data_IF_123308953384
#
_entry.id   IF_123308953384
#
_cell.length_a   1.000
_cell.length_b   1.000
_cell.length_c   1.000
_cell.angle_alpha   90.00
_cell.angle_beta   90.00
_cell.angle_gamma   90.00
#
_symmetry.space_group_name_H-M   'P 1'
#
loop_
_entity.id
_entity.type
_entity.pdbx_description
1 polymer ?
#
# COMPACT_ATOMS: atom_id res chain seq x y z
N UNK A 1 35.48 4.55 -12.03
CA UNK A 1 34.49 5.77 -10.74
C UNK A 1 33.39 4.87 -9.96
N UNK A 2 33.37 4.09 -8.97
CA UNK A 2 32.08 3.52 -8.81
C UNK A 2 31.04 4.27 -7.74
N UNK A 3 29.53 4.45 -7.86
CA UNK A 3 28.64 5.15 -7.38
C UNK A 3 28.14 4.51 -5.86
N UNK A 4 28.17 5.23 -4.58
CA UNK A 4 27.26 4.39 -3.31
C UNK A 4 26.18 5.47 -3.27
N UNK A 5 25.38 4.82 -3.60
CA UNK A 5 23.52 5.73 -3.01
C UNK A 5 23.03 4.62 -1.75
N UNK A 6 22.38 5.42 -0.71
CA UNK A 6 21.87 5.45 0.17
C UNK A 6 20.38 6.47 0.01
N UNK A 7 19.54 5.86 0.75
CA UNK A 7 17.83 6.31 1.70
C UNK A 7 18.26 6.11 3.31
N UNK A 8 18.15 7.55 3.26
CA UNK A 8 18.29 7.57 4.98
C UNK A 8 17.08 8.45 5.48
N UNK A 9 16.29 8.01 6.45
CA UNK A 9 15.43 8.61 7.26
C UNK A 9 15.86 8.90 8.50
N UNK A 10 15.63 10.51 8.47
CA UNK A 10 16.62 11.54 9.31
C UNK A 10 14.98 11.96 10.12
N UNK A 11 14.95 12.36 11.78
CA UNK A 11 13.61 12.50 12.39
C UNK A 11 13.63 14.29 12.04
N UNK A 12 14.62 15.04 12.03
CA UNK A 12 14.71 16.26 12.07
C UNK A 12 15.69 17.14 11.20
N UNK A 13 15.22 18.30 10.59
CA UNK A 13 15.81 18.91 9.29
C UNK A 13 17.77 18.48 9.88
N UNK A 14 17.44 19.54 11.21
CA UNK A 14 19.17 19.90 11.19
C UNK A 14 20.20 18.63 11.67
N UNK A 15 19.74 17.27 11.64
CA UNK A 15 20.02 16.17 11.21
C UNK A 15 20.75 15.68 9.91
N UNK A 16 19.81 16.06 8.95
CA UNK A 16 20.17 15.66 7.48
C UNK A 16 21.48 15.94 6.80
N UNK A 17 22.60 17.02 6.85
CA UNK A 17 23.71 17.51 7.08
C UNK A 17 25.02 16.50 7.53
N UNK A 18 24.74 15.88 8.85
CA UNK A 18 25.50 15.36 9.81
C UNK A 18 25.05 13.38 8.99
N UNK A 19 23.90 13.23 8.45
CA UNK A 19 24.24 11.45 8.14
C UNK A 19 24.46 11.52 6.64
N UNK A 20 24.61 12.70 5.91
CA UNK A 20 25.19 12.60 4.74
C UNK A 20 26.93 12.77 4.55
N UNK A 21 26.85 13.76 5.53
CA UNK A 21 28.48 14.31 5.80
C UNK A 21 29.05 12.37 6.92
N UNK A 22 28.61 11.88 7.59
CA UNK A 22 28.91 10.71 8.24
C UNK A 22 28.75 9.54 7.02
N UNK A 23 27.66 9.55 6.00
CA UNK A 23 27.66 8.80 5.01
C UNK A 23 28.86 8.76 3.96
N UNK A 24 29.25 10.13 3.34
CA UNK A 24 30.16 10.00 2.75
C UNK A 24 31.57 10.14 3.50
N UNK A 25 32.00 10.19 4.64
CA UNK A 25 33.31 9.98 5.34
C UNK A 25 33.59 8.19 4.96
N UNK A 26 32.32 6.93 5.24
CA UNK A 26 32.20 5.69 5.21
C UNK A 26 33.00 5.36 4.08
N UNK A 27 31.71 6.17 2.71
CA UNK A 27 31.39 5.65 1.53
C UNK A 27 32.44 6.00 0.78
N UNK A 28 32.82 7.46 0.48
CA UNK A 28 33.82 8.02 -0.12
C UNK A 28 35.13 7.20 -1.04
N UNK A 29 35.67 7.37 -1.75
CA UNK A 29 36.96 6.89 -2.33
C UNK A 29 38.12 7.63 -1.98
N UNK A 30 38.79 7.55 -0.98
CA UNK A 30 39.81 7.84 -0.04
C UNK A 30 40.97 8.76 -1.29
N UNK A 31 41.27 8.21 -2.47
CA UNK A 31 42.00 8.67 -3.52
C UNK A 31 41.45 10.20 -4.25
N UNK A 32 40.45 10.43 -4.24
CA UNK A 32 39.42 11.03 -4.66
C UNK A 32 39.06 12.32 -4.23
N UNK A 33 38.89 11.82 -2.66
CA UNK A 33 38.03 12.56 -1.62
C UNK A 33 39.27 12.13 -0.45
N UNK A 34 40.06 12.74 0.08
CA UNK A 34 41.50 12.02 0.89
C UNK A 34 40.44 13.16 2.38
N UNK A 35 39.77 13.71 2.11
CA UNK A 35 39.33 14.11 4.01
C UNK A 35 37.58 13.43 4.23
N UNK A 36 37.47 12.85 2.78
CA UNK A 36 35.62 11.98 2.77
C UNK A 36 34.84 12.73 3.53
N UNK A 37 34.82 14.01 3.18
CA UNK A 37 33.68 15.36 3.40
C UNK A 37 33.03 15.24 2.72
N UNK A 38 31.44 15.11 3.32
CA UNK A 38 30.73 15.05 1.64
C UNK A 38 30.88 16.45 0.80
N UNK A 39 30.42 16.30 -0.63
CA UNK A 39 31.18 17.68 -1.13
C UNK A 39 29.87 17.87 -2.31
N UNK A 40 29.19 17.35 -1.91
CA UNK A 40 27.65 17.40 -3.19
C UNK A 40 26.45 18.60 -2.44
N UNK A 41 25.74 18.82 -3.58
CA UNK A 41 24.98 20.08 -3.48
C UNK A 41 23.94 19.09 -2.96
N UNK A 42 22.84 19.37 -1.63
CA UNK A 42 21.98 18.34 -0.95
C UNK A 42 20.80 19.32 -0.62
N UNK A 43 19.54 19.47 -2.19
CA UNK A 43 18.44 20.08 -2.08
C UNK A 43 17.45 19.14 -1.23
N UNK A 44 17.05 20.81 -0.58
CA UNK A 44 16.35 19.86 0.84
C UNK A 44 14.81 20.93 0.40
N UNK A 45 14.04 20.03 -0.14
CA UNK A 45 12.69 20.13 -0.40
C UNK A 45 11.69 20.70 0.42
N UNK A 46 11.52 21.84 0.72
CA UNK A 46 10.79 22.76 1.63
C UNK A 46 9.21 22.67 1.39
N UNK A 47 8.97 22.87 0.02
CA UNK A 47 7.65 23.08 -0.41
C UNK A 47 6.54 21.91 -0.25
N UNK A 48 6.61 20.99 -0.73
CA UNK A 48 6.02 20.23 -0.30
C UNK A 48 6.33 18.72 0.46
N UNK A 49 5.06 18.84 1.99
CA UNK A 49 5.44 17.67 3.23
C UNK A 49 4.18 16.66 2.15
N UNK A 50 4.87 15.19 1.77
CA UNK A 50 4.49 13.83 1.94
C UNK A 50 3.60 13.18 3.25
N UNK A 51 2.48 12.80 2.41
CA UNK A 51 1.47 11.93 3.27
C UNK A 51 2.15 11.23 3.58
N UNK A 52 2.99 10.02 3.44
CA UNK A 52 3.63 9.12 4.41
C UNK A 52 4.68 8.60 3.32
N UNK A 53 5.82 8.00 3.70
CA UNK A 53 7.27 7.30 3.72
C UNK A 53 7.08 6.69 2.19
N UNK A 54 5.91 6.00 1.88
CA UNK A 54 5.72 5.85 0.27
C UNK A 54 5.29 6.38 -0.76
N UNK A 55 4.72 7.69 -0.70
CA UNK A 55 4.44 9.16 -1.28
C UNK A 55 5.99 9.78 -1.67
N UNK A 56 7.20 9.78 -0.08
CA UNK A 56 7.97 9.87 -0.48
C UNK A 56 9.07 9.62 -1.64
N UNK A 57 8.84 8.45 -1.42
CA UNK A 57 9.69 7.31 -2.15
C UNK A 57 9.19 7.25 -3.80
N UNK A 58 8.11 7.63 -3.76
CA UNK A 58 7.18 7.92 -5.05
C UNK A 58 8.17 9.19 -5.87
N UNK A 59 8.10 10.02 -4.96
CA UNK A 59 8.52 11.40 -5.20
C UNK A 59 10.16 11.25 -5.78
N UNK A 60 10.78 10.51 -4.73
CA UNK A 60 12.37 10.29 -5.16
C UNK A 60 12.54 9.67 -6.16
N UNK A 61 11.81 8.74 -6.64
CA UNK A 61 11.62 8.03 -7.92
C UNK A 61 11.66 8.88 -9.24
N UNK A 62 10.70 9.91 -8.96
CA UNK A 62 9.96 10.57 -9.63
C UNK A 62 11.79 11.76 -10.43
N UNK A 63 12.43 12.62 -9.00
CA UNK A 63 12.96 13.17 -8.94
C UNK A 63 14.69 12.05 -9.54
N UNK A 64 14.69 11.31 -9.61
CA UNK A 64 15.91 10.42 -10.13
C UNK A 64 15.62 10.14 -11.45
N UNK A 65 14.60 10.47 -11.83
CA UNK A 65 13.95 10.09 -13.56
C UNK A 65 14.23 11.48 -13.81
N UNK A 66 13.99 12.75 -13.33
CA UNK A 66 14.07 13.62 -14.40
C UNK A 66 15.27 14.25 -13.66
N UNK A 67 15.85 14.52 -12.61
CA UNK A 67 17.01 15.40 -12.38
C UNK A 67 18.25 14.11 -12.84
N UNK A 68 18.59 12.87 -12.85
CA UNK A 68 19.64 12.14 -12.95
C UNK A 68 19.77 11.50 -11.31
N UNK A 69 20.51 10.22 -11.72
CA UNK A 69 20.96 9.39 -10.36
C UNK A 69 21.83 10.38 -9.18
N UNK A 70 22.59 10.62 -9.32
CA UNK A 70 23.47 11.54 -9.13
C UNK A 70 23.36 12.68 -8.20
N UNK A 71 21.84 13.40 -8.10
CA UNK A 71 21.54 14.29 -7.15
C UNK A 71 21.19 14.18 -5.85
N UNK A 72 21.52 14.59 -4.81
CA UNK A 72 21.23 13.91 -3.58
C UNK A 72 20.15 15.21 -3.11
N UNK A 73 19.01 14.47 -2.59
CA UNK A 73 17.85 15.84 -2.28
C UNK A 73 17.28 15.05 -0.90
N UNK A 74 16.68 15.41 -0.11
CA UNK A 74 15.82 15.54 1.39
C UNK A 74 14.31 16.08 0.67
N UNK A 75 13.69 15.00 1.22
CA UNK A 75 12.39 15.10 1.10
C UNK A 75 11.21 14.63 2.84
N UNK A 76 10.66 15.86 2.87
CA UNK A 76 9.92 15.81 4.37
C UNK A 76 8.80 14.61 3.79
N UNK A 77 7.76 14.28 4.93
CA UNK A 77 7.03 13.44 5.02
C UNK A 77 6.42 13.31 6.19
N UNK A 78 5.39 13.18 6.73
CA UNK A 78 4.57 12.50 8.08
C UNK A 78 4.95 10.81 8.37
N UNK A 79 5.39 10.98 9.96
CA UNK A 79 5.37 9.61 9.76
C UNK A 79 4.37 9.68 10.98
N UNK A 80 3.98 8.78 10.37
CA UNK A 80 2.70 7.43 11.05
C UNK A 80 3.15 7.36 12.52
N UNK A 81 2.88 8.50 13.45
CA UNK A 81 2.80 8.13 14.99
C UNK A 81 2.08 6.95 14.79
N UNK A 82 2.45 5.79 15.95
CA UNK A 82 1.76 4.38 16.29
C UNK A 82 0.74 5.35 17.32
N UNK A 83 -0.34 5.71 16.54
CA UNK A 83 -1.34 6.24 17.82
C UNK A 83 -2.72 5.11 17.62
N UNK A 84 -3.25 5.54 18.89
CA UNK A 84 -4.09 4.06 19.09
C UNK A 84 -4.96 4.20 18.14
N UNK A 85 -5.76 3.73 17.63
CA UNK A 85 -7.43 3.63 16.92
C UNK A 85 -8.54 4.40 17.55
N UNK A 86 -8.44 5.43 17.35
CA UNK A 86 -9.76 6.29 17.86
C UNK A 86 -10.91 5.53 17.91
N UNK A 87 -11.98 5.67 18.68
CA UNK A 87 -12.96 5.25 19.01
C UNK A 87 -13.83 5.24 17.41
N UNK A 88 -13.76 6.18 16.87
CA UNK A 88 -14.33 6.15 15.20
C UNK A 88 -13.96 4.99 14.03
N UNK A 89 -12.06 4.67 14.39
CA UNK A 89 -11.78 4.07 13.45
C UNK A 89 -11.74 2.42 13.96
N UNK A 90 -11.61 2.28 15.36
CA UNK A 90 -12.63 1.23 16.56
C UNK A 90 -13.61 0.47 15.87
N UNK A 91 -14.42 1.17 15.56
CA UNK A 91 -16.32 1.18 15.33
C UNK A 91 -15.92 0.52 13.53
N UNK A 92 -15.07 1.41 12.86
CA UNK A 92 -15.26 0.94 11.20
C UNK A 92 -14.32 -0.11 11.09
N UNK A 93 -13.35 -0.67 11.91
CA UNK A 93 -12.81 -1.84 11.58
C UNK A 93 -13.62 -2.70 12.17
N UNK A 94 -14.40 -2.40 13.32
CA UNK A 94 -15.23 -3.46 13.91
C UNK A 94 -16.38 -3.36 12.29
N UNK A 95 -16.58 -3.00 11.81
CA UNK A 95 -17.64 -2.87 10.58
C UNK A 95 -17.37 -3.77 9.67
N UNK A 96 -15.82 -3.39 8.83
CA UNK A 96 -15.12 -4.12 8.22
C UNK A 96 -15.46 -5.83 8.73
N UNK A 97 -14.26 -6.21 9.98
CA UNK A 97 -14.56 -7.43 10.33
C UNK A 97 -15.98 -8.17 10.02
N UNK A 98 -17.24 -7.30 10.68
CA UNK A 98 -18.52 -7.64 10.42
C UNK A 98 -18.64 -7.94 8.67
N UNK A 99 -18.65 -7.06 7.81
CA UNK A 99 -18.92 -7.76 6.55
C UNK A 99 -18.17 -8.49 5.87
N UNK A 100 -17.01 -8.56 6.31
CA UNK A 100 -16.39 -9.56 5.70
C UNK A 100 -16.63 -11.41 6.72
N UNK A 101 -17.23 -11.37 7.82
CA UNK A 101 -17.94 -12.32 7.95
C UNK A 101 -19.12 -12.57 7.47
N UNK A 102 -20.22 -11.44 7.69
CA UNK A 102 -21.63 -11.75 6.98
C UNK A 102 -21.20 -12.29 5.37
N UNK A 103 -20.71 -12.00 4.86
CA UNK A 103 -20.44 -11.92 3.40
C UNK A 103 -19.42 -13.55 2.98
N UNK A 104 -18.76 -13.94 3.85
CA UNK A 104 -18.41 -15.45 4.08
C UNK A 104 -19.53 -16.38 4.50
N UNK A 105 -20.12 -16.02 5.71
CA UNK A 105 -21.22 -17.04 5.96
C UNK A 105 -22.56 -16.95 4.55
N UNK A 106 -22.59 -15.75 3.90
CA UNK A 106 -23.31 -15.61 3.53
C UNK A 106 -23.28 -16.49 1.85
N UNK A 107 -21.93 -16.77 1.63
CA UNK A 107 -21.31 -17.24 0.15
C UNK A 107 -21.55 -19.16 0.87
N UNK A 108 -21.31 -19.32 2.04
CA UNK A 108 -21.11 -20.68 2.16
C UNK A 108 -22.30 -21.25 2.30
N UNK A 109 -23.40 -20.30 2.77
CA UNK A 109 -24.76 -20.55 2.79
C UNK A 109 -25.70 -20.81 1.61
N UNK A 110 -25.09 -20.00 0.47
CA UNK A 110 -25.76 -19.88 -0.55
C UNK A 110 -24.76 -20.73 -1.56
N UNK A 111 -23.97 -21.40 -0.96
CA UNK A 111 -23.04 -22.48 -2.12
C UNK A 111 -23.92 -23.50 -2.86
N UNK A 112 -23.68 -23.71 -4.39
CA UNK A 112 -23.96 -24.62 -5.14
C UNK A 112 -24.16 -26.52 -4.17
N UNK A 113 -23.53 -26.39 -3.40
CA UNK A 113 -23.14 -27.51 -2.60
C UNK A 113 -24.30 -28.02 -1.42
N UNK A 114 -24.81 -26.74 -1.16
CA UNK A 114 -26.08 -26.69 0.13
C UNK A 114 -27.49 -27.01 -0.72
N UNK A 115 -27.98 -27.04 -1.68
CA UNK A 115 -29.01 -26.58 -2.61
C UNK A 115 -29.74 -28.31 -2.54
N UNK A 116 -30.67 -28.55 -2.50
CA UNK A 116 -31.23 -29.79 -2.00
C UNK A 116 -31.42 -30.57 -3.42
N UNK A 117 -31.63 -30.01 -4.84
CA UNK A 117 -31.40 -30.79 -5.63
C UNK A 117 -30.39 -31.12 -6.06
N UNK A 118 -30.39 -32.62 -6.55
CA UNK A 118 -29.42 -33.39 -7.42
C UNK A 118 -29.01 -33.01 -8.76
N UNK A 119 -29.75 -32.38 -9.47
CA UNK A 119 -29.56 -31.65 -11.02
C UNK A 119 -29.39 -30.22 -10.65
N UNK A 120 -28.43 -29.29 -11.65
CA UNK A 120 -28.16 -27.76 -11.81
C UNK A 120 -28.56 -28.11 -13.11
N UNK A 121 -29.31 -26.66 -13.43
CA UNK A 121 -29.42 -26.71 -14.90
C UNK A 121 -28.47 -25.17 -15.21
N UNK A 122 -27.30 -24.87 -15.59
CA UNK A 122 -26.98 -23.26 -15.91
C UNK A 122 -27.36 -22.26 -17.00
N UNK A 123 -28.13 -21.37 -16.25
CA UNK A 123 -28.78 -20.29 -16.45
C UNK A 123 -28.26 -19.92 -17.89
N UNK A 124 -27.37 -20.12 -17.93
CA UNK A 124 -26.49 -19.32 -19.37
C UNK A 124 -26.02 -20.73 -20.58
N UNK A 125 -25.59 -21.75 -20.08
CA UNK A 125 -25.20 -22.39 -21.31
C UNK A 125 -26.33 -24.06 -21.48
N UNK A 126 -27.39 -23.84 -20.19
CA UNK A 126 -28.42 -24.55 -20.46
C UNK A 126 -27.98 -26.44 -20.12
N UNK A 127 -26.62 -26.76 -20.09
CA UNK A 127 -26.53 -27.76 -19.11
C UNK A 127 -26.42 -27.96 -17.97
N UNK A 128 -27.33 -29.74 -18.08
CA UNK A 128 -27.82 -30.26 -17.03
C UNK A 128 -26.55 -30.70 -16.18
N UNK A 129 -26.28 -30.23 -15.06
CA UNK A 129 -25.18 -30.89 -14.68
C UNK A 129 -25.68 -31.72 -13.21
N UNK A 130 -24.91 -32.84 -13.02
CA UNK A 130 -24.96 -33.32 -11.45
C UNK A 130 -24.36 -32.66 -10.43
N UNK A 131 -24.87 -32.73 -9.38
CA UNK A 131 -24.20 -31.34 -8.24
C UNK A 131 -23.20 -32.14 -7.43
N UNK A 132 -22.95 -33.41 -7.69
CA UNK A 132 -21.98 -34.41 -6.87
C UNK A 132 -20.64 -34.12 -7.26
N UNK A 133 -20.63 -33.99 -9.04
CA UNK A 133 -19.35 -33.20 -9.62
C UNK A 133 -18.95 -31.87 -9.08
N UNK A 134 -19.82 -31.25 -8.97
CA UNK A 134 -19.65 -29.71 -9.31
C UNK A 134 -18.76 -29.55 -8.01
N UNK A 135 -16.89 -29.39 -7.93
CA UNK A 135 -16.06 -28.75 -7.22
C UNK A 135 -16.65 -27.21 -6.08
N UNK A 136 -17.21 -26.48 -7.55
CA UNK A 136 -17.15 -24.90 -7.20
C UNK A 136 -17.96 -24.04 -7.61
N UNK A 137 -18.62 -23.34 -7.63
CA UNK A 137 -19.82 -22.78 -8.07
C UNK A 137 -20.28 -22.14 -9.38
N UNK A 138 -19.11 -22.43 -9.87
CA UNK A 138 -18.86 -21.86 -11.68
C UNK A 138 -19.13 -23.28 -12.28
N UNK A 139 -19.79 -23.17 -13.40
CA UNK A 139 -20.12 -24.15 -14.44
C UNK A 139 -18.72 -24.62 -15.23
N UNK A 140 -18.86 -26.24 -14.93
CA UNK A 140 -17.49 -26.59 -15.87
C UNK A 140 -17.87 -26.77 -17.76
N UNK A 141 -18.89 -26.13 -18.17
CA UNK A 141 -18.93 -25.94 -19.37
C UNK A 141 -18.67 -24.37 -19.71
N UNK A 142 -19.20 -23.76 -19.14
CA UNK A 142 -19.43 -21.76 -19.93
C UNK A 142 -18.40 -21.09 -19.17
N UNK A 143 -18.04 -21.58 -17.62
CA UNK A 143 -17.35 -21.09 -16.32
C UNK A 143 -18.15 -19.89 -15.69
N UNK A 144 -19.27 -19.53 -15.96
CA UNK A 144 -20.25 -18.65 -15.14
C UNK A 144 -20.69 -19.45 -14.27
N UNK A 145 -20.65 -18.28 -12.95
CA UNK A 145 -21.35 -18.99 -11.77
C UNK A 145 -22.83 -19.86 -11.96
N UNK A 146 -23.39 -20.32 -10.97
CA UNK A 146 -24.34 -21.34 -11.22
C UNK A 146 -25.40 -20.83 -10.25
N UNK A 147 -24.75 -19.73 -9.45
CA UNK A 147 -25.85 -18.89 -8.62
C UNK A 147 -26.43 -18.10 -9.07
N UNK A 148 -27.97 -17.96 -8.22
CA UNK A 148 -29.07 -17.01 -9.05
C UNK A 148 -28.24 -15.52 -8.62
N UNK A 149 -28.69 -14.64 -9.64
CA UNK A 149 -28.23 -12.86 -10.29
C UNK A 149 -28.61 -12.70 -8.68
N UNK A 150 -29.68 -12.91 -8.20
CA UNK A 150 -29.54 -12.39 -6.91
C UNK A 150 -28.82 -12.49 -5.47
N UNK A 151 -28.29 -13.51 -5.61
CA UNK A 151 -27.19 -13.99 -4.71
C UNK A 151 -26.09 -13.12 -5.36
N UNK A 152 -26.01 -13.29 -6.54
CA UNK A 152 -24.41 -12.72 -6.99
C UNK A 152 -24.30 -11.08 -6.51
N UNK A 153 -25.73 -10.43 -6.53
CA UNK A 153 -25.62 -8.87 -6.71
C UNK A 153 -25.74 -8.40 -5.03
N UNK A 154 -26.40 -9.32 -4.18
CA UNK A 154 -26.11 -9.33 -2.87
C UNK A 154 -24.88 -9.48 -2.25
N UNK A 155 -23.66 -10.61 -2.78
CA UNK A 155 -22.31 -10.87 -2.85
C UNK A 155 -21.98 -9.41 -3.09
N UNK A 156 -21.95 -8.77 -4.35
CA UNK A 156 -21.48 -7.38 -4.72
C UNK A 156 -21.78 -6.42 -3.68
N UNK A 157 -22.69 -6.01 -3.32
CA UNK A 157 -23.30 -5.34 -1.95
C UNK A 157 -22.13 -5.22 -1.09
N UNK A 158 -22.08 -6.32 -0.16
CA UNK A 158 -20.88 -7.15 0.55
C UNK A 158 -19.89 -6.20 0.33
N UNK A 159 -19.28 -6.27 -1.10
CA UNK A 159 -17.82 -5.66 -1.30
C UNK A 159 -17.98 -4.04 -1.22
N UNK A 160 -18.75 -3.94 -2.28
CA UNK A 160 -19.52 -2.25 -2.39
C UNK A 160 -19.12 -1.63 -0.95
N UNK A 161 -19.85 -2.39 0.28
CA UNK A 161 -19.64 -1.79 1.66
C UNK A 161 -18.76 -1.59 2.20
N UNK A 162 -18.07 -2.89 1.99
CA UNK A 162 -16.35 -2.63 2.60
C UNK A 162 -16.14 -2.14 1.82
N UNK A 163 -15.47 -1.33 0.66
CA UNK A 163 -14.96 -0.31 -0.39
C UNK A 163 -14.99 1.05 0.65
N UNK A 164 -16.21 1.18 0.81
CA UNK A 164 -16.82 2.22 1.16
C UNK A 164 -16.30 2.64 2.57
N UNK A 165 -16.17 1.65 3.46
CA UNK A 165 -15.90 1.55 4.67
C UNK A 165 -14.33 1.98 5.13
N UNK A 166 -13.74 1.18 3.92
CA UNK A 166 -12.77 1.32 3.75
C UNK A 166 -11.67 1.93 3.52
N UNK A 167 -11.92 2.64 2.73
CA UNK A 167 -12.10 4.32 1.76
C UNK A 167 -12.53 5.36 3.46
N UNK A 168 -13.57 5.09 3.99
CA UNK A 168 -13.27 6.27 5.28
C UNK A 168 -12.55 5.62 5.84
N UNK A 169 -12.12 4.88 6.40
CA UNK A 169 -10.90 4.75 7.32
C UNK A 169 -9.95 4.86 6.94
N UNK A 170 -9.38 4.82 6.01
CA UNK A 170 -7.85 5.54 4.82
C UNK A 170 -8.14 6.78 4.91
N UNK A 171 -9.19 7.84 4.60
CA UNK A 171 -9.55 8.97 4.56
C UNK A 171 -8.81 9.51 5.94
N UNK A 172 -9.66 8.71 7.40
CA UNK A 172 -9.18 8.80 8.38
C UNK A 172 -7.83 8.84 9.11
N UNK A 173 -7.46 7.69 8.39
CA UNK A 173 -5.62 7.84 8.63
C UNK A 173 -4.68 8.66 8.11
N UNK A 174 -5.39 9.04 6.71
CA UNK A 174 -4.22 10.44 6.14
C UNK A 174 -4.30 11.41 7.01
N UNK A 175 -5.69 11.49 7.48
CA UNK A 175 -5.81 12.74 7.86
C UNK A 175 -5.03 13.12 9.47
N UNK A 176 -5.47 11.92 10.04
CA UNK A 176 -4.38 11.84 11.46
C UNK A 176 -3.01 11.63 10.79
N UNK A 177 -2.16 10.95 9.95
CA UNK A 177 -0.93 11.18 9.63
C UNK A 177 -0.45 12.66 9.27
N UNK A 178 -1.25 13.51 8.58
CA UNK A 178 -0.73 14.88 8.08
C UNK A 178 -0.35 15.63 9.66
N UNK A 179 -0.87 15.12 10.65
CA UNK A 179 -1.00 15.49 12.33
C UNK A 179 0.66 15.34 12.95
N UNK A 180 0.97 14.28 12.38
CA UNK A 180 2.28 13.19 12.54
C UNK A 180 3.66 14.22 12.52
N UNK A 181 4.83 14.18 13.51
CA UNK A 181 5.98 14.71 13.19
C UNK A 181 6.40 14.48 11.77
N UNK A 182 7.23 15.37 11.38
CA UNK A 182 7.59 15.14 10.08
C UNK A 182 9.23 15.02 10.46
N UNK A 183 9.55 14.15 9.43
CA UNK A 183 10.65 13.27 8.95
C UNK A 183 11.28 13.56 7.42
N UNK A 184 12.39 13.38 7.39
CA UNK A 184 13.11 13.56 5.80
C UNK A 184 13.58 12.34 5.31
N UNK A 185 12.86 11.76 4.27
CA UNK A 185 13.80 11.05 2.87
C UNK A 185 15.26 11.64 2.89
N UNK A 186 16.25 11.26 3.22
CA UNK A 186 17.40 11.64 2.79
C UNK A 186 17.73 11.02 1.51
N UNK A 187 18.29 11.57 0.22
CA UNK A 187 19.09 10.82 -0.79
C UNK A 187 20.50 10.93 -0.67
N UNK A 188 21.32 10.10 -0.82
CA UNK A 188 22.93 10.66 -0.84
C UNK A 188 23.29 9.54 -1.68
N UNK A 189 24.49 10.21 -2.56
CA UNK A 189 25.05 9.71 -3.72
C UNK A 189 27.12 9.67 -2.76
N UNK A 190 27.70 9.17 -3.05
CA UNK A 190 29.25 9.56 -3.09
C UNK A 190 30.12 8.66 -3.88
N UNK A 191 31.22 9.23 -4.28
CA UNK A 191 31.76 8.40 -5.46
C UNK A 191 32.53 7.51 -5.12
N UNK A 192 32.55 6.21 -4.51
CA UNK A 192 33.52 4.94 -4.45
C UNK A 192 34.91 4.19 -5.20
#
# INVERSE_FOLDING_TARGET
>A
MGHCTDYIVVDKKKDIMGVAQDFAFYNTNRRENPSGSYNNVLDILEGTVYEDFDSANLKASELETIRGSYNDFAIPFYSSVKQEPTKQMKNLIRRLEKITVDKCEYDEKHSIKNLSSKLITCKHCESKLAKDFLKRNNCPVCGKDLRSQYILDRIKKYDEDYKKVNKQLVEISKKRNKKGPIKWLVKVEVHC
#
